data_IF_096664741287
#
_entry.id   IF_096664741287
#
_cell.length_a   1.000
_cell.length_b   1.000
_cell.length_c   1.000
_cell.angle_alpha   90.00
_cell.angle_beta   90.00
_cell.angle_gamma   90.00
#
_symmetry.space_group_name_H-M   'P 1'
#
loop_
_entity.id
_entity.type
_entity.pdbx_description
1 polymer ?
#
# COMPACT_ATOMS: atom_id res chain seq x y z
N UNK A 1 78.27 -10.05 6.04
CA UNK A 1 78.69 -9.11 6.98
C UNK A 1 78.52 -8.27 7.58
N UNK A 2 77.85 -7.77 8.59
CA UNK A 2 78.30 -7.40 9.96
C UNK A 2 78.05 -5.65 9.41
N UNK A 3 78.02 -4.96 10.26
CA UNK A 3 77.83 -4.78 11.65
C UNK A 3 76.91 -3.69 12.15
N UNK A 4 76.10 -3.88 13.19
CA UNK A 4 75.94 -3.07 14.73
C UNK A 4 76.21 -1.24 14.71
N UNK A 5 75.32 -0.17 15.91
CA UNK A 5 74.62 -0.99 17.32
C UNK A 5 74.46 1.02 17.10
N UNK A 6 73.33 0.69 18.23
CA UNK A 6 73.53 1.34 19.25
C UNK A 6 73.65 3.20 19.22
N UNK A 7 72.86 3.75 19.91
CA UNK A 7 72.75 4.53 21.55
C UNK A 7 71.60 5.98 21.69
N UNK A 8 70.76 5.25 22.86
CA UNK A 8 69.80 6.79 23.21
C UNK A 8 71.15 7.64 23.74
N UNK A 9 70.90 8.52 24.74
CA UNK A 9 69.97 8.60 25.41
C UNK A 9 69.27 9.96 25.92
N UNK A 10 68.34 10.32 26.98
CA UNK A 10 67.97 11.30 28.27
C UNK A 10 67.20 12.62 27.72
N UNK A 11 65.92 12.51 28.52
CA UNK A 11 65.68 13.51 29.60
C UNK A 11 65.63 14.90 29.30
N UNK A 12 64.23 15.22 29.15
CA UNK A 12 64.03 16.70 30.34
C UNK A 12 62.78 16.67 30.32
N UNK A 13 61.96 16.43 32.06
CA UNK A 13 60.53 16.81 32.48
C UNK A 13 60.36 18.11 32.78
N UNK A 14 58.99 18.39 32.34
CA UNK A 14 58.70 19.67 33.05
C UNK A 14 57.27 19.28 33.19
N UNK A 15 56.80 19.11 34.64
CA UNK A 15 55.40 18.78 35.00
C UNK A 15 54.91 20.25 34.71
N UNK A 16 53.56 20.43 34.76
CA UNK A 16 52.73 21.46 34.80
C UNK A 16 51.65 20.84 35.37
N UNK A 17 50.96 20.90 36.83
CA UNK A 17 49.83 21.30 37.05
C UNK A 17 47.74 20.59 37.18
N UNK A 18 48.04 19.79 37.74
CA UNK A 18 47.03 19.60 37.96
C UNK A 18 45.94 20.15 38.11
N UNK A 19 44.45 20.43 37.67
CA UNK A 19 43.61 21.77 38.11
C UNK A 19 42.23 20.48 38.23
N UNK A 20 42.08 20.74 38.72
CA UNK A 20 40.32 19.87 39.05
C UNK A 20 39.35 20.62 39.00
N UNK A 21 38.85 20.36 37.58
CA UNK A 21 38.12 21.63 37.28
C UNK A 21 36.55 20.41 37.50
N UNK A 22 36.40 20.91 38.66
CA UNK A 22 34.87 19.83 38.92
C UNK A 22 33.30 20.57 37.97
N UNK A 23 33.64 19.53 37.35
CA UNK A 23 32.33 19.68 36.77
C UNK A 23 31.67 19.16 37.59
N UNK A 24 30.61 19.46 38.09
CA UNK A 24 29.06 19.35 38.37
C UNK A 24 28.37 18.94 37.40
N UNK A 25 28.15 17.90 37.16
CA UNK A 25 27.63 17.34 35.89
C UNK A 25 25.71 16.85 36.96
N UNK A 26 24.92 17.90 37.26
CA UNK A 26 23.59 17.41 37.64
C UNK A 26 23.05 16.72 36.80
N UNK A 27 22.87 15.79 36.65
CA UNK A 27 21.88 14.58 36.02
C UNK A 27 21.09 14.98 36.71
N UNK A 28 20.16 15.88 36.17
CA UNK A 28 18.82 15.75 35.99
C UNK A 28 18.00 14.57 35.34
N UNK A 29 17.39 13.64 36.03
CA UNK A 29 16.37 12.65 35.27
C UNK A 29 15.84 13.64 34.33
N UNK A 30 15.66 13.71 33.18
CA UNK A 30 14.63 14.23 32.35
C UNK A 30 13.89 13.53 32.34
N UNK A 31 12.59 13.89 33.35
CA UNK A 31 11.07 13.25 33.38
C UNK A 31 10.73 13.18 31.74
N UNK A 32 10.82 12.00 31.50
CA UNK A 32 9.82 11.92 30.10
C UNK A 32 8.62 12.25 30.59
N UNK A 33 8.23 13.37 29.78
CA UNK A 33 6.37 13.82 29.89
C UNK A 33 5.66 12.76 29.41
N UNK A 34 5.61 11.68 29.68
CA UNK A 34 4.74 10.28 28.86
C UNK A 34 3.90 10.39 29.89
N UNK A 35 3.39 11.27 31.43
CA UNK A 35 2.54 10.75 31.55
C UNK A 35 0.83 11.37 31.82
N UNK A 36 0.79 12.36 30.41
CA UNK A 36 0.04 13.71 31.03
C UNK A 36 -0.90 13.91 29.32
N UNK A 37 -0.78 12.63 28.70
CA UNK A 37 -2.16 12.05 27.34
C UNK A 37 -3.04 11.54 27.24
N UNK A 38 -3.02 10.69 28.35
CA UNK A 38 -4.32 10.19 28.53
C UNK A 38 -5.70 11.27 28.98
N UNK A 39 -5.65 12.33 27.82
CA UNK A 39 -7.25 12.60 27.64
C UNK A 39 -8.20 11.53 27.56
N UNK A 40 -9.72 12.10 28.26
CA UNK A 40 -10.40 11.09 28.10
C UNK A 40 -10.86 11.18 26.42
N UNK A 41 -10.96 10.42 25.70
CA UNK A 41 -11.66 10.12 24.71
C UNK A 41 -13.38 10.66 24.87
N UNK A 42 -13.95 11.84 24.49
CA UNK A 42 -15.29 12.33 24.35
C UNK A 42 -15.94 11.11 24.16
N UNK A 43 -17.37 11.20 24.74
CA UNK A 43 -18.21 10.29 24.39
C UNK A 43 -18.64 10.41 22.82
N UNK A 44 -18.77 11.56 22.73
CA UNK A 44 -19.05 12.00 20.94
C UNK A 44 -18.45 11.82 20.15
N UNK A 45 -16.83 11.52 20.33
CA UNK A 45 -16.10 11.78 19.49
C UNK A 45 -15.77 10.06 19.46
N UNK A 46 -16.31 9.16 20.38
CA UNK A 46 -16.04 8.28 20.40
C UNK A 46 -17.03 7.42 19.39
N UNK A 47 -18.29 8.04 19.41
CA UNK A 47 -19.42 7.71 18.70
C UNK A 47 -19.06 8.04 17.62
N UNK A 48 -18.54 8.86 17.02
CA UNK A 48 -18.88 9.67 15.65
C UNK A 48 -17.00 8.43 14.89
N UNK A 49 -16.33 7.77 15.99
CA UNK A 49 -15.28 6.91 15.38
C UNK A 49 -15.76 5.78 14.85
N UNK A 50 -17.20 5.25 15.89
CA UNK A 50 -17.23 3.97 16.14
C UNK A 50 -18.86 4.31 14.34
N UNK A 51 -19.31 5.11 14.31
CA UNK A 51 -20.36 5.20 12.95
C UNK A 51 -19.54 5.42 12.00
N UNK A 52 -18.13 6.25 12.26
CA UNK A 52 -17.39 5.87 10.75
C UNK A 52 -16.48 4.67 10.58
N UNK A 53 -15.83 3.94 11.42
CA UNK A 53 -15.43 2.15 11.20
C UNK A 53 -16.66 1.51 11.14
N UNK A 54 -18.00 1.78 11.34
CA UNK A 54 -19.32 0.80 10.51
C UNK A 54 -19.66 1.22 9.28
N UNK A 55 -19.04 2.66 8.85
CA UNK A 55 -19.38 3.06 7.79
C UNK A 55 -19.42 2.11 6.46
N UNK A 56 -18.36 1.45 6.69
CA UNK A 56 -17.89 0.45 5.48
C UNK A 56 -17.23 -0.82 6.01
N UNK A 57 -17.15 -1.81 4.91
CA UNK A 57 -16.26 -3.10 5.53
C UNK A 57 -14.63 -2.74 5.71
N UNK A 58 -14.25 -1.72 4.70
CA UNK A 58 -12.77 -1.54 4.87
C UNK A 58 -12.65 0.02 5.04
N UNK A 59 -11.90 0.85 6.17
CA UNK A 59 -11.96 1.94 6.49
C UNK A 59 -10.62 2.55 6.61
N UNK A 60 -10.01 3.32 6.04
CA UNK A 60 -8.81 3.96 5.93
C UNK A 60 -8.57 5.72 6.82
N UNK A 61 -8.22 6.11 8.05
CA UNK A 61 -7.67 6.97 8.40
C UNK A 61 -6.76 7.50 7.74
N UNK A 62 -6.58 8.50 7.19
CA UNK A 62 -5.30 8.62 6.49
C UNK A 62 -5.35 10.37 6.09
N UNK A 63 -4.00 10.98 6.16
CA UNK A 63 -3.93 12.28 5.69
C UNK A 63 -4.14 12.72 4.35
N UNK A 64 -4.93 13.66 4.06
CA UNK A 64 -5.57 14.05 2.69
C UNK A 64 -6.93 12.98 2.29
N UNK A 65 -7.07 12.68 1.01
CA UNK A 65 -7.65 11.90 0.44
C UNK A 65 -7.57 10.80 -0.50
N UNK A 66 -8.00 9.63 -0.91
CA UNK A 66 -7.88 8.40 -1.85
C UNK A 66 -6.99 9.33 -3.15
N UNK A 67 -7.51 10.48 -3.54
CA UNK A 67 -7.40 10.58 -4.82
C UNK A 67 -5.82 11.81 -4.50
N UNK A 68 -6.56 12.54 -3.72
CA UNK A 68 -5.11 13.51 -2.98
C UNK A 68 -4.47 13.01 -1.97
N UNK A 69 -3.50 12.50 -1.82
CA UNK A 69 -3.16 12.48 -0.39
C UNK A 69 -1.97 13.15 -0.07
N UNK A 70 -1.64 13.80 0.84
CA UNK A 70 -1.01 14.45 1.55
C UNK A 70 -0.24 13.80 2.18
N UNK A 71 0.49 12.53 2.63
CA UNK A 71 1.31 12.16 3.08
C UNK A 71 2.29 10.92 2.76
N UNK A 72 3.19 10.93 2.47
CA UNK A 72 3.67 9.67 1.72
C UNK A 72 3.20 8.14 2.60
N UNK A 73 3.31 7.72 3.91
CA UNK A 73 2.25 6.86 4.20
C UNK A 73 0.95 6.36 3.48
N UNK A 74 0.73 7.67 3.71
CA UNK A 74 -0.99 7.95 3.58
C UNK A 74 -1.00 7.01 2.19
N UNK A 75 -0.38 7.36 0.93
CA UNK A 75 0.17 7.42 -0.15
C UNK A 75 0.05 5.73 -0.31
N UNK A 76 0.91 5.54 0.45
CA UNK A 76 1.58 3.84 0.26
C UNK A 76 0.53 2.81 0.65
N UNK A 77 -0.40 3.33 1.21
CA UNK A 77 -1.21 2.38 2.14
C UNK A 77 -2.47 2.41 1.21
N UNK A 78 -2.72 3.72 0.42
CA UNK A 78 -3.69 3.31 -0.75
C UNK A 78 -3.48 2.95 -2.11
N UNK A 79 -1.74 2.94 -2.17
CA UNK A 79 -1.55 2.04 -3.19
C UNK A 79 -1.63 0.56 -2.74
N UNK A 80 -1.18 -0.05 -1.68
CA UNK A 80 -1.41 -1.29 -1.31
C UNK A 80 -2.65 -1.66 -1.44
N UNK A 81 -3.53 -0.94 -0.60
CA UNK A 81 -4.65 -1.45 -0.66
C UNK A 81 -5.44 -1.66 -2.48
N UNK A 82 -5.39 -0.43 -3.13
CA UNK A 82 -5.48 -0.64 -4.44
C UNK A 82 -4.74 -2.21 -5.63
N UNK A 83 -3.34 -2.10 -4.89
CA UNK A 83 -2.51 -3.32 -5.23
C UNK A 83 -3.48 -5.09 -4.89
N UNK A 84 -4.20 -5.10 -3.87
CA UNK A 84 -4.79 -5.72 -2.81
C UNK A 84 -6.33 -6.03 -3.69
N UNK A 85 -7.15 -5.07 -4.62
CA UNK A 85 -7.96 -5.44 -5.44
C UNK A 85 -9.05 -5.07 -4.78
N UNK A 86 -8.93 -4.72 -3.81
CA UNK A 86 -10.45 -4.03 -2.52
C UNK A 86 -11.38 -3.33 -3.44
N UNK A 87 -12.47 -3.41 -3.20
CA UNK A 87 -13.80 -3.04 -4.01
C UNK A 87 -13.93 -1.55 -3.47
N UNK A 88 -13.91 -0.58 -4.37
CA UNK A 88 -14.32 0.73 -4.32
C UNK A 88 -15.31 1.43 -3.27
N UNK A 89 -16.32 0.05 -3.80
CA UNK A 89 -17.53 0.25 -2.89
C UNK A 89 -17.42 -0.05 -1.75
N UNK A 90 -17.05 -0.84 -1.23
CA UNK A 90 -16.50 -1.18 0.40
C UNK A 90 -15.63 -0.21 0.91
N UNK A 91 -14.85 0.56 0.07
CA UNK A 91 -13.86 1.12 1.05
C UNK A 91 -14.05 2.88 1.00
N UNK A 92 -14.01 3.09 2.13
CA UNK A 92 -14.31 4.54 2.67
C UNK A 92 -13.49 5.24 3.19
N UNK A 93 -12.32 6.32 2.92
CA UNK A 93 -11.52 7.00 3.86
C UNK A 93 -12.11 8.01 4.21
N UNK A 94 -11.39 8.53 5.18
CA UNK A 94 -11.72 9.61 6.22
C UNK A 94 -10.37 10.45 6.46
N UNK A 95 -10.50 11.77 5.93
CA UNK A 95 -9.18 12.77 6.14
C UNK A 95 -8.86 13.67 7.51
N UNK A 96 -8.21 12.74 8.42
CA UNK A 96 -8.32 13.06 9.48
C UNK A 96 -7.42 14.85 9.60
N UNK A 97 -6.91 15.45 8.31
CA UNK A 97 -6.65 17.10 8.58
C UNK A 97 -7.87 17.63 8.48
N UNK A 98 -8.70 17.62 8.11
CA UNK A 98 -9.95 18.49 8.56
C UNK A 98 -10.50 18.62 9.46
N UNK A 99 -10.72 17.30 10.22
CA UNK A 99 -10.75 17.07 11.70
C UNK A 99 -9.73 17.34 12.85
N UNK A 100 -9.45 17.81 13.86
CA UNK A 100 -8.60 17.68 14.87
C UNK A 100 -8.93 16.93 15.98
N UNK A 101 -10.28 16.90 16.13
CA UNK A 101 -10.94 16.11 17.02
C UNK A 101 -10.74 14.84 16.91
N UNK A 102 -10.96 14.39 15.84
CA UNK A 102 -10.58 13.04 14.25
C UNK A 102 -9.74 12.66 15.00
N UNK A 103 -8.54 13.49 14.77
CA UNK A 103 -7.37 12.95 14.63
C UNK A 103 -6.56 12.54 15.82
N UNK A 104 -6.68 13.24 16.84
CA UNK A 104 -6.55 13.31 17.96
C UNK A 104 -6.85 11.95 18.55
N UNK A 105 -8.54 12.00 18.42
CA UNK A 105 -9.11 10.64 19.23
C UNK A 105 -9.21 9.44 18.64
N UNK A 106 -8.96 9.67 17.27
CA UNK A 106 -8.41 7.98 16.48
C UNK A 106 -7.11 7.40 17.11
N UNK A 107 -6.40 8.17 17.37
CA UNK A 107 -5.30 7.89 17.67
C UNK A 107 -5.09 6.96 19.63
N UNK A 108 -6.09 7.80 20.17
CA UNK A 108 -6.54 7.32 21.34
C UNK A 108 -7.33 6.18 21.24
N UNK A 109 -8.59 5.87 20.62
CA UNK A 109 -9.29 5.03 20.28
C UNK A 109 -8.78 3.41 19.99
N UNK A 110 -7.69 3.99 19.35
CA UNK A 110 -6.87 2.55 18.56
C UNK A 110 -5.82 2.10 19.31
N UNK A 111 -5.81 2.75 20.63
CA UNK A 111 -4.40 2.98 21.24
C UNK A 111 -3.12 2.78 20.14
N UNK A 112 -3.51 3.98 18.98
CA UNK A 112 -1.60 3.27 18.60
C UNK A 112 -1.92 5.10 17.44
N UNK A 113 -0.12 5.72 17.71
CA UNK A 113 -0.04 6.97 17.37
C UNK A 113 0.36 7.69 16.36
N UNK A 114 0.35 6.65 15.29
CA UNK A 114 0.77 6.82 13.98
C UNK A 114 -0.90 6.92 13.43
N UNK A 115 -0.77 7.27 11.92
CA UNK A 115 -1.21 7.90 10.91
C UNK A 115 -1.15 7.29 9.55
N UNK A 116 -0.75 6.57 8.74
CA UNK A 116 -2.88 6.12 8.01
C UNK A 116 -2.82 4.88 9.46
N UNK A 117 -4.46 4.86 9.54
CA UNK A 117 -4.59 3.40 9.94
C UNK A 117 -6.24 2.86 9.58
N UNK A 118 -5.52 1.90 9.33
CA UNK A 118 -6.80 0.39 8.71
C UNK A 118 -7.32 -0.27 9.54
N UNK A 119 -8.79 0.01 9.57
CA UNK A 119 -9.97 -1.22 10.04
C UNK A 119 -10.52 -1.89 8.80
N UNK A 120 -10.51 -3.25 9.20
CA UNK A 120 -11.59 -4.06 8.37
C UNK A 120 -12.65 -4.54 9.69
N UNK A 121 -13.99 -4.55 8.95
CA UNK A 121 -15.05 -5.07 10.08
C UNK A 121 -15.24 -4.66 11.27
N UNK A 122 -14.87 -3.15 11.34
CA UNK A 122 -14.62 -2.55 12.94
C UNK A 122 -13.51 -2.87 13.83
N UNK A 123 -12.51 -3.97 13.41
CA UNK A 123 -11.29 -4.57 13.71
C UNK A 123 -10.22 -3.46 13.60
N UNK A 124 -9.18 -3.27 14.24
CA UNK A 124 -8.06 -2.58 13.78
C UNK A 124 -7.03 -3.15 13.30
N UNK A 125 -6.78 -3.25 12.09
CA UNK A 125 -5.91 -4.23 11.35
C UNK A 125 -4.53 -3.30 11.79
N UNK A 126 -4.26 -1.87 11.54
CA UNK A 126 -2.55 -1.58 12.04
C UNK A 126 -2.35 -0.58 10.97
N UNK A 127 -1.19 -0.08 10.94
CA UNK A 127 -0.71 1.62 10.77
C UNK A 127 -0.02 0.73 9.07
N UNK A 128 0.45 2.19 8.62
CA UNK A 128 1.40 1.58 7.14
C UNK A 128 2.36 0.78 7.38
N UNK A 129 3.25 0.32 8.38
CA UNK A 129 4.54 -0.05 8.67
C UNK A 129 3.83 -1.90 8.67
N UNK A 130 2.55 -1.80 8.76
CA UNK A 130 2.19 -2.98 9.30
C UNK A 130 1.21 -3.80 7.90
N UNK A 131 0.61 -2.99 6.77
CA UNK A 131 0.06 -2.81 5.71
C UNK A 131 1.28 -3.17 5.21
N UNK A 132 2.63 -2.81 4.89
CA UNK A 132 3.41 -3.01 4.21
C UNK A 132 3.74 -4.65 4.43
N UNK A 133 4.58 -4.80 5.73
CA UNK A 133 4.76 -6.13 6.22
C UNK A 133 3.38 -7.47 5.27
N UNK A 134 2.06 -7.20 5.97
CA UNK A 134 1.10 -8.04 5.99
C UNK A 134 0.95 -8.38 4.23
N UNK A 135 1.32 -7.11 3.39
CA UNK A 135 0.97 -7.33 2.02
C UNK A 135 1.94 -7.96 1.59
N UNK A 136 3.36 -7.90 2.16
CA UNK A 136 4.64 -9.20 1.35
C UNK A 136 4.84 -10.17 1.99
N UNK A 137 3.83 -10.42 3.04
CA UNK A 137 4.01 -11.89 3.55
C UNK A 137 2.38 -12.88 3.02
N UNK A 138 1.98 -12.13 2.60
CA UNK A 138 0.46 -12.16 1.59
C UNK A 138 -0.38 -12.51 2.78
N UNK A 139 -0.59 -12.09 4.22
CA UNK A 139 -1.67 -12.35 4.73
C UNK A 139 -2.86 -11.31 5.00
N UNK A 140 -2.25 -9.67 4.41
CA UNK A 140 -3.43 -9.07 3.84
C UNK A 140 -4.24 -9.37 2.58
N UNK A 141 -3.67 -10.36 1.83
CA UNK A 141 -4.55 -10.44 0.76
C UNK A 141 -5.56 -12.14 1.39
N UNK A 142 -5.20 -12.44 2.26
CA UNK A 142 -5.72 -13.63 2.87
C UNK A 142 -7.28 -13.34 3.57
N UNK A 143 -6.88 -12.34 4.68
CA UNK A 143 -7.30 -11.71 5.19
C UNK A 143 -8.52 -10.59 4.54
N UNK A 144 -8.50 -9.86 3.40
CA UNK A 144 -9.60 -9.29 2.87
C UNK A 144 -10.37 -10.34 1.76
N UNK A 145 -10.09 -11.75 1.40
CA UNK A 145 -10.22 -12.53 1.24
C UNK A 145 -11.62 -13.53 1.47
N UNK A 146 -11.06 -13.28 2.95
CA UNK A 146 -11.97 -13.80 4.02
C UNK A 146 -13.39 -12.81 4.34
N UNK A 147 -12.71 -11.55 4.54
CA UNK A 147 -13.76 -10.89 4.89
C UNK A 147 -15.04 -10.47 3.10
N UNK A 148 -14.25 -11.34 2.29
CA UNK A 148 -15.28 -10.87 0.75
C UNK A 148 -15.11 -9.67 0.52
N UNK A 149 -14.18 -8.55 0.44
CA UNK A 149 -13.91 -7.38 0.14
C UNK A 149 -13.13 -6.97 -1.12
N UNK A 150 -12.56 -7.96 -1.63
CA UNK A 150 -12.22 -7.94 -3.05
C UNK A 150 -13.04 -8.05 -4.18
N UNK A 151 -12.93 -7.62 -5.14
CA UNK A 151 -13.49 -7.85 -6.50
C UNK A 151 -13.47 -9.39 -7.01
N UNK A 152 -14.61 -9.85 -6.56
CA UNK A 152 -14.64 -11.13 -7.08
C UNK A 152 -15.18 -10.93 -8.72
N UNK A 153 -14.05 -10.76 -9.76
CA UNK A 153 -14.21 -11.35 -11.25
C UNK A 153 -14.90 -12.62 -11.17
N UNK A 154 -16.69 -12.44 -11.44
CA UNK A 154 -17.49 -13.16 -12.21
C UNK A 154 -17.04 -13.54 -13.94
N UNK A 155 -15.88 -13.69 -13.81
CA UNK A 155 -14.99 -14.41 -15.20
C UNK A 155 -15.21 -16.13 -14.76
N UNK A 156 -17.11 -16.26 -15.24
CA UNK A 156 -17.15 -17.75 -15.67
C UNK A 156 -15.91 -17.72 -16.78
N UNK A 157 -15.31 -19.52 -16.53
CA UNK A 157 -14.50 -19.31 -17.33
C UNK A 157 -14.86 -20.87 -18.92
N UNK A 158 -16.22 -19.85 -18.94
CA UNK A 158 -16.81 -21.01 -19.60
C UNK A 158 -17.61 -19.69 -21.34
N UNK A 159 -16.73 -19.28 -21.45
CA UNK A 159 -17.50 -18.42 -22.65
C UNK A 159 -16.46 -17.99 -24.12
N UNK A 160 -15.38 -18.61 -23.70
CA UNK A 160 -14.46 -18.14 -25.71
C UNK A 160 -14.09 -19.90 -26.05
N UNK A 161 -14.90 -20.90 -26.42
CA UNK A 161 -15.04 -21.78 -27.29
C UNK A 161 -15.91 -21.95 -28.07
N UNK A 162 -16.18 -20.73 -28.55
CA UNK A 162 -16.89 -21.21 -30.23
C UNK A 162 -16.34 -19.72 -30.80
N UNK A 163 -15.48 -19.54 -31.72
CA UNK A 163 -14.77 -18.71 -32.56
C UNK A 163 -13.82 -19.00 -33.62
N UNK A 164 -13.67 -19.81 -34.16
CA UNK A 164 -13.14 -20.90 -35.16
C UNK A 164 -13.92 -21.63 -36.66
N UNK A 165 -14.78 -20.98 -37.06
CA UNK A 165 -15.14 -21.16 -38.34
C UNK A 165 -16.19 -19.82 -39.53
N UNK A 166 -14.90 -19.01 -39.51
CA UNK A 166 -15.31 -18.27 -41.09
C UNK A 166 -13.40 -17.59 -41.38
N UNK A 167 -13.13 -18.76 -41.97
CA UNK A 167 -12.01 -18.59 -43.13
C UNK A 167 -11.58 -19.75 -43.83
N UNK A 168 -12.90 -20.46 -44.79
CA UNK A 168 -12.35 -21.62 -45.78
C UNK A 168 -13.48 -21.85 -46.66
N UNK A 169 -13.77 -20.35 -47.28
CA UNK A 169 -14.42 -20.36 -48.61
C UNK A 169 -13.97 -19.59 -49.59
N UNK A 170 -13.00 -19.34 -50.02
CA UNK A 170 -12.69 -18.68 -50.88
C UNK A 170 -11.48 -19.73 -51.79
N UNK A 171 -11.80 -21.00 -52.00
CA UNK A 171 -11.15 -21.65 -53.65
C UNK A 171 -12.33 -21.76 -54.49
N UNK A 172 -12.16 -21.37 -55.53
CA UNK A 172 -12.14 -21.79 -56.89
C UNK A 172 -14.19 -21.94 -57.14
N UNK A 173 -14.06 -20.62 -57.98
CA UNK A 173 -15.57 -20.49 -58.50
C UNK A 173 -14.67 -20.44 -60.35
N UNK A 174 -14.69 -21.13 -60.97
CA UNK A 174 -14.58 -20.78 -62.62
C UNK A 174 -13.63 -20.47 -63.84
N UNK A 175 -12.90 -21.71 -63.63
CA UNK A 175 -11.86 -22.19 -64.87
C UNK A 175 -12.58 -23.45 -65.09
N UNK A 176 -12.99 -23.70 -66.36
CA UNK A 176 -12.96 -25.34 -67.13
C UNK A 176 -14.61 -25.90 -67.13
N UNK A 177 -14.99 -25.44 -68.05
CA UNK A 177 -16.35 -26.36 -68.79
C UNK A 177 -15.95 -25.77 -70.25
N UNK A 178 -14.61 -26.35 -70.98
CA UNK A 178 -15.05 -26.53 -72.40
C UNK A 178 -15.88 -27.49 -72.96
N UNK A 179 -16.08 -27.01 -74.41
CA UNK A 179 -16.56 -28.06 -75.27
C UNK A 179 -18.27 -28.11 -75.68
N UNK A 180 -18.62 -27.77 -77.16
CA UNK A 180 -18.66 -28.54 -78.25
C UNK A 180 -20.39 -28.38 -78.52
N UNK A 181 -20.25 -28.31 -79.93
CA UNK A 181 -21.30 -28.62 -80.86
C UNK A 181 -22.70 -28.07 -80.89
N UNK A 182 -23.21 -27.95 -82.15
CA UNK A 182 -23.39 -27.92 -83.42
C UNK A 182 -24.65 -27.19 -83.91
N UNK A 183 -24.51 -26.57 -85.21
CA UNK A 183 -25.84 -26.32 -86.02
C UNK A 183 -27.11 -25.57 -85.04
N UNK A 184 -27.73 -24.63 -86.19
CA UNK A 184 -28.18 -24.51 -87.79
C UNK A 184 -28.45 -23.34 -87.54
N UNK A 185 -28.36 -21.95 -88.92
CA UNK A 185 -28.95 -22.24 -89.92
C UNK A 185 -30.07 -20.93 -90.20
N UNK A 186 -30.39 -20.11 -91.05
CA UNK A 186 -31.24 -19.41 -91.27
C UNK A 186 -31.57 -17.77 -91.24
N UNK A 187 -31.09 -17.20 -92.21
CA UNK A 187 -31.92 -16.48 -92.76
C UNK A 187 -32.78 -14.84 -91.72
N UNK A 188 -32.88 -13.84 -92.07
CA UNK A 188 -32.99 -13.20 -93.68
C UNK A 188 -33.43 -11.72 -93.58
N UNK A 189 -32.59 -11.04 -94.18
CA UNK A 189 -33.18 -9.43 -94.72
C UNK A 189 -32.77 -8.35 -94.02
#
# INVERSE_FOLDING_TARGET
MLQRTLRTPALRSALSALSPRATSTTLLPRITSSLAQTRLLSQEVRTAIEKAVASAPVVLFMKGTPETPQCGFSRTSIQILGLQGVDPRKFTAFNVLEDEELRSGIKEYSDWPTIPQLYIDKEFVGGCDILINMHKDGSLAQLLAEKKVIIEDDTNPDSDAEGQQAQETRATTEQSTGARSKDAKGESS
#
